data_IF_023078395579
#
_entry.id   IF_023078395579
#
_cell.length_a   1.000
_cell.length_b   1.000
_cell.length_c   1.000
_cell.angle_alpha   90.00
_cell.angle_beta   90.00
_cell.angle_gamma   90.00
#
_symmetry.space_group_name_H-M   'P 1'
#
loop_
_entity.id
_entity.type
_entity.pdbx_description
1 polymer ?
#
# COMPACT_ATOMS: atom_id res chain seq x y z
N UNK A 1 -17.07 -3.66 1.72
CA UNK A 1 -15.80 -3.09 2.29
C UNK A 1 -16.56 -1.89 2.53
N UNK A 2 -16.80 -1.04 3.24
CA UNK A 2 -16.66 0.73 3.59
C UNK A 2 -15.96 1.38 2.50
N UNK A 3 -16.18 1.80 1.15
CA UNK A 3 -15.65 2.96 0.32
C UNK A 3 -15.89 4.69 0.92
N UNK A 4 -14.70 5.30 1.27
CA UNK A 4 -15.22 6.50 1.21
C UNK A 4 -15.36 7.24 0.16
N UNK A 5 -16.01 8.18 0.08
CA UNK A 5 -16.55 9.30 -0.59
C UNK A 5 -15.31 9.82 -1.43
N UNK A 6 -15.67 10.48 -2.79
CA UNK A 6 -14.42 10.69 -3.42
C UNK A 6 -14.05 12.41 -3.05
N UNK A 7 -13.36 13.13 -3.15
CA UNK A 7 -13.01 14.17 -2.88
C UNK A 7 -13.79 15.34 -3.75
N UNK A 8 -13.94 16.54 -3.01
CA UNK A 8 -14.23 17.45 -4.09
C UNK A 8 -13.69 18.82 -3.88
N UNK A 9 -13.44 19.61 -5.23
CA UNK A 9 -12.97 21.08 -5.19
C UNK A 9 -13.51 21.73 -3.65
N UNK A 10 -12.18 22.02 -2.56
CA UNK A 10 -12.74 22.41 -1.65
C UNK A 10 -12.83 22.02 -0.53
N UNK A 11 -12.86 20.46 -0.76
CA UNK A 11 -12.78 19.58 0.76
C UNK A 11 -10.76 19.66 1.31
N UNK A 12 -10.86 19.15 2.47
CA UNK A 12 -10.10 19.65 3.79
C UNK A 12 -9.58 18.05 3.46
N UNK A 13 -8.04 18.05 2.99
CA UNK A 13 -7.09 17.26 3.84
C UNK A 13 -5.64 16.78 4.66
N UNK A 14 -6.10 16.18 5.24
CA UNK A 14 -5.09 16.10 6.50
C UNK A 14 -3.56 14.97 6.20
N UNK A 15 -2.37 15.87 6.16
CA UNK A 15 -1.14 14.85 6.29
C UNK A 15 -1.03 14.46 7.48
N UNK A 16 -0.09 13.27 7.55
CA UNK A 16 0.29 12.48 9.00
C UNK A 16 1.33 12.09 8.61
N UNK A 17 1.88 12.02 9.71
CA UNK A 17 3.48 10.92 10.09
C UNK A 17 3.43 9.74 10.87
N UNK A 18 2.54 8.90 10.28
CA UNK A 18 2.75 7.63 11.33
C UNK A 18 3.85 6.85 11.28
N UNK A 19 4.60 6.92 10.52
CA UNK A 19 6.03 6.12 10.17
C UNK A 19 7.40 6.96 10.70
N UNK A 20 7.94 7.12 9.95
CA UNK A 20 9.24 7.97 9.83
C UNK A 20 9.26 9.34 9.81
N UNK A 21 10.28 10.51 9.81
CA UNK A 21 9.92 11.76 9.67
C UNK A 21 10.27 11.97 8.17
N UNK A 22 9.43 13.28 7.69
CA UNK A 22 9.48 12.66 6.24
C UNK A 22 10.36 14.29 6.34
N UNK A 23 10.64 14.30 4.93
CA UNK A 23 11.55 15.81 4.57
C UNK A 23 10.28 16.86 4.25
N UNK A 24 10.58 17.75 5.00
CA UNK A 24 9.16 18.51 5.28
C UNK A 24 9.24 19.54 3.80
N UNK A 25 10.37 19.96 3.26
CA UNK A 25 10.44 20.73 1.77
C UNK A 25 9.45 20.40 1.01
N UNK A 26 9.61 18.95 0.72
CA UNK A 26 9.08 18.24 -0.02
C UNK A 26 7.42 17.94 0.29
N UNK A 27 7.27 17.74 1.27
CA UNK A 27 5.86 17.51 1.53
C UNK A 27 5.16 19.39 1.54
N UNK A 28 5.71 19.68 1.88
CA UNK A 28 5.70 21.85 1.28
C UNK A 28 5.04 21.73 0.04
N UNK A 29 6.41 21.28 -1.00
CA UNK A 29 5.65 21.09 -2.40
C UNK A 29 4.72 20.37 -2.82
N UNK A 30 4.28 19.25 -2.49
CA UNK A 30 3.15 18.60 -2.23
C UNK A 30 1.83 19.33 -1.83
N UNK A 31 1.92 19.87 -0.55
CA UNK A 31 0.58 20.84 -0.28
C UNK A 31 0.18 21.72 -1.35
N UNK A 32 1.38 22.26 -1.74
CA UNK A 32 1.19 23.04 -3.18
C UNK A 32 0.65 22.64 -4.18
N UNK A 33 1.14 21.76 -4.64
CA UNK A 33 0.29 20.62 -5.84
C UNK A 33 -1.34 20.65 -5.33
N UNK A 34 -1.68 20.35 -3.99
CA UNK A 34 -3.27 19.84 -3.70
C UNK A 34 -3.79 21.06 -3.57
N UNK A 35 -3.27 21.97 -3.07
CA UNK A 35 -4.30 23.43 -3.09
C UNK A 35 -4.39 23.65 -4.52
N UNK A 36 -3.16 23.62 -5.52
CA UNK A 36 -3.24 24.29 -6.46
C UNK A 36 -4.60 23.44 -7.35
N UNK A 37 -4.62 21.80 -6.88
CA UNK A 37 -5.90 21.12 -7.58
C UNK A 37 -7.07 21.49 -6.22
N UNK A 38 -7.06 22.84 -5.23
CA UNK A 38 -8.21 23.01 -5.45
C UNK A 38 -8.73 22.43 -3.40
N UNK A 39 -7.55 22.17 -3.34
CA UNK A 39 -8.16 21.55 -1.75
C UNK A 39 -7.53 21.82 -0.56
N UNK A 40 -7.84 21.99 0.56
CA UNK A 40 -7.50 22.73 1.78
C UNK A 40 -6.12 21.76 2.18
N UNK A 41 -5.33 21.97 3.06
CA UNK A 41 -4.65 21.01 3.50
C UNK A 41 -3.97 20.98 4.63
N UNK A 42 -4.61 20.33 5.72
CA UNK A 42 -3.75 20.37 7.67
C UNK A 42 -2.98 19.49 7.51
N UNK A 43 -1.91 19.81 8.62
CA UNK A 43 -0.91 19.05 8.63
C UNK A 43 -1.37 18.62 10.34
N UNK A 44 -0.67 16.88 11.06
CA UNK A 44 -0.78 16.09 11.82
C UNK A 44 0.36 17.39 12.75
N UNK A 45 -0.24 17.33 14.02
CA UNK A 45 0.84 18.30 15.12
C UNK A 45 2.31 17.70 15.40
N UNK A 46 2.45 16.38 15.22
CA UNK A 46 3.67 15.99 14.93
C UNK A 46 4.31 15.82 13.87
N UNK A 47 4.40 16.36 12.46
CA UNK A 47 4.73 16.43 11.08
C UNK A 47 6.30 16.84 11.16
N UNK A 48 6.81 17.61 12.14
CA UNK A 48 8.45 18.00 12.74
C UNK A 48 9.08 17.46 13.66
N UNK A 49 7.74 16.55 14.18
CA UNK A 49 8.77 15.57 15.46
C UNK A 49 9.73 14.92 14.49
N UNK A 50 10.87 14.53 15.74
CA UNK A 50 11.42 13.29 15.54
C UNK A 50 12.54 12.86 17.02
N UNK A 51 12.31 11.27 16.68
CA UNK A 51 12.81 10.22 18.03
C UNK A 51 13.40 9.27 17.40
N UNK A 52 14.85 9.54 16.97
CA UNK A 52 15.70 8.93 16.18
C UNK A 52 15.41 8.23 14.30
N UNK A 53 14.66 7.36 14.35
CA UNK A 53 13.94 6.80 13.05
C UNK A 53 12.34 7.05 13.06
N UNK A 54 12.12 7.44 14.11
CA UNK A 54 10.44 7.91 14.06
C UNK A 54 9.98 9.36 13.94
N UNK A 55 8.86 9.78 13.23
CA UNK A 55 8.23 11.04 13.49
C UNK A 55 7.69 11.04 14.90
N UNK A 56 8.42 11.43 15.53
CA UNK A 56 7.83 11.69 16.94
C UNK A 56 7.41 10.33 17.79
N UNK A 57 6.89 10.13 19.30
CA UNK A 57 6.22 9.05 19.76
C UNK A 57 5.20 8.36 19.56
N UNK A 58 5.18 7.22 20.12
CA UNK A 58 3.86 6.42 19.48
C UNK A 58 2.81 7.53 19.81
N UNK A 59 2.14 7.87 20.61
CA UNK A 59 0.96 8.26 21.30
C UNK A 59 0.64 9.77 20.41
N UNK A 60 1.84 10.54 20.12
CA UNK A 60 1.63 11.54 19.26
C UNK A 60 1.15 11.38 17.87
N UNK A 61 1.85 10.14 17.66
CA UNK A 61 1.12 9.73 16.21
C UNK A 61 0.23 9.04 15.90
N UNK A 62 -0.27 8.42 17.02
CA UNK A 62 -1.71 7.96 17.26
C UNK A 62 -2.55 8.57 16.96
N UNK A 63 -2.20 10.10 18.00
CA UNK A 63 -2.76 11.27 18.35
C UNK A 63 -3.37 11.99 16.88
N UNK A 64 -2.51 12.37 16.01
CA UNK A 64 -2.32 12.33 14.80
C UNK A 64 -3.63 11.95 13.91
N UNK A 65 -3.54 10.91 13.62
CA UNK A 65 -4.10 9.83 13.09
C UNK A 65 -5.55 9.56 13.18
N UNK A 66 -5.85 9.86 14.78
CA UNK A 66 -7.07 9.76 15.28
C UNK A 66 -7.32 11.22 15.15
N UNK A 67 -7.39 12.59 15.20
CA UNK A 67 -7.55 13.83 14.89
C UNK A 67 -8.08 13.81 13.60
N UNK A 68 -7.19 12.99 12.73
CA UNK A 68 -7.39 13.62 11.10
C UNK A 68 -8.82 12.47 10.67
N UNK A 69 -8.98 11.24 11.83
CA UNK A 69 -10.19 10.67 11.54
C UNK A 69 -11.34 11.10 12.21
N UNK A 70 -11.10 11.69 13.22
CA UNK A 70 -12.39 11.91 14.25
C UNK A 70 -12.79 13.82 13.77
N UNK A 71 -12.23 14.59 13.05
CA UNK A 71 -12.39 15.93 12.43
C UNK A 71 -13.43 16.03 11.14
N UNK A 72 -14.45 16.38 11.29
CA UNK A 72 -15.50 16.28 10.54
C UNK A 72 -14.93 16.50 8.97
N UNK A 73 -14.36 17.99 8.99
CA UNK A 73 -13.80 18.50 8.11
C UNK A 73 -12.68 18.01 7.34
N UNK A 74 -12.21 17.10 7.91
CA UNK A 74 -11.34 16.40 6.91
C UNK A 74 -11.62 15.09 6.44
N UNK A 75 -11.66 15.13 4.83
CA UNK A 75 -11.89 13.77 3.69
C UNK A 75 -10.93 12.74 3.33
N UNK A 76 -10.18 13.19 3.83
CA UNK A 76 -8.80 12.05 3.17
C UNK A 76 -7.59 12.41 4.13
N UNK A 77 -6.95 11.44 4.56
CA UNK A 77 -5.66 11.32 5.04
C UNK A 77 -4.16 10.60 4.59
N UNK A 78 -3.42 11.12 4.45
CA UNK A 78 -2.24 11.49 3.63
C UNK A 78 -1.36 10.84 4.26
N UNK A 79 -0.29 9.84 3.71
CA UNK A 79 0.99 9.83 4.74
C UNK A 79 1.86 10.40 4.01
N UNK A 80 2.51 11.35 5.12
CA UNK A 80 3.67 11.94 4.68
C UNK A 80 4.84 11.10 3.71
N UNK A 81 5.48 10.14 4.94
CA UNK A 81 6.40 9.11 4.22
C UNK A 81 6.18 7.89 4.32
N UNK A 82 6.85 6.50 4.25
CA UNK A 82 6.97 5.05 5.02
C UNK A 82 7.98 5.14 6.01
N UNK A 83 9.17 4.43 5.96
CA UNK A 83 9.82 4.01 6.74
C UNK A 83 10.28 3.04 7.86
N UNK A 84 9.80 3.46 8.91
CA UNK A 84 9.65 2.37 9.78
C UNK A 84 8.64 2.71 11.38
N UNK A 85 8.02 2.54 11.63
CA UNK A 85 7.26 2.42 12.79
C UNK A 85 5.70 2.38 12.97
N UNK A 86 5.39 2.33 12.13
CA UNK A 86 3.82 2.16 11.65
C UNK A 86 2.88 1.07 12.37
N UNK A 87 3.31 -0.01 12.26
CA UNK A 87 3.04 -0.82 12.61
C UNK A 87 3.50 -1.06 14.61
N UNK A 88 3.85 -0.23 14.71
CA UNK A 88 3.96 0.20 16.60
C UNK A 88 2.86 1.08 17.09
N UNK A 89 1.87 1.59 16.24
CA UNK A 89 0.84 2.33 16.11
C UNK A 89 -0.47 1.31 16.34
N UNK A 90 -0.40 -0.35 16.47
CA UNK A 90 -1.43 -0.50 16.21
C UNK A 90 -1.88 -1.50 17.31
N UNK A 91 -1.75 -1.72 18.44
CA UNK A 91 -2.50 -1.57 19.56
C UNK A 91 -3.13 -0.40 20.26
N UNK A 92 -2.72 0.86 20.38
CA UNK A 92 -2.95 1.79 20.58
C UNK A 92 -4.01 2.40 19.74
N UNK A 93 -4.68 2.30 18.41
CA UNK A 93 -5.40 2.51 17.84
C UNK A 93 -6.67 2.25 17.85
N UNK A 94 -8.15 3.09 18.21
CA UNK A 94 -9.15 2.89 18.19
C UNK A 94 -10.19 2.59 16.72
N UNK A 95 -9.92 1.55 16.25
CA UNK A 95 -10.57 0.93 15.31
C UNK A 95 -12.14 1.14 14.85
N UNK A 96 -13.10 1.43 16.58
CA UNK A 96 -14.24 1.65 15.63
C UNK A 96 -14.47 3.18 15.91
N UNK A 97 -13.48 4.15 16.60
CA UNK A 97 -13.14 5.75 15.66
C UNK A 97 -12.65 5.57 14.66
N UNK A 98 -12.11 5.11 13.71
CA UNK A 98 -11.93 4.41 11.97
C UNK A 98 -13.13 4.28 11.08
N UNK A 99 -13.54 2.96 11.72
CA UNK A 99 -14.83 2.62 11.28
C UNK A 99 -15.99 3.19 11.07
N UNK A 100 -16.28 4.10 12.17
CA UNK A 100 -17.26 5.13 11.94
C UNK A 100 -17.23 6.63 11.51
N UNK A 101 -16.11 6.84 11.49
CA UNK A 101 -15.70 7.99 10.34
C UNK A 101 -14.27 7.45 9.22
N UNK A 102 -15.41 6.97 8.12
CA UNK A 102 -14.98 6.56 6.96
C UNK A 102 -14.04 7.60 5.98
N UNK A 103 -12.77 7.84 5.78
CA UNK A 103 -12.32 8.00 5.13
C UNK A 103 -11.05 7.85 3.58
N UNK A 104 -10.98 8.35 2.62
CA UNK A 104 -9.88 8.04 2.05
C UNK A 104 -8.50 8.27 3.16
N UNK A 105 -7.72 6.72 3.22
CA UNK A 105 -6.26 6.77 3.27
C UNK A 105 -5.45 6.63 2.86
N UNK A 106 -4.09 7.31 2.30
CA UNK A 106 -3.30 6.99 1.47
C UNK A 106 -1.95 6.62 1.53
N UNK A 107 -1.39 6.06 1.41
CA UNK A 107 0.23 5.67 2.01
C UNK A 107 0.67 3.94 1.03
N UNK A 108 1.63 3.79 1.22
CA UNK A 108 2.49 2.65 1.10
C UNK A 108 3.64 2.00 2.09
N UNK A 109 4.71 0.84 1.03
CA UNK A 109 5.52 0.46 2.17
C UNK A 109 5.34 -0.04 3.63
N UNK A 110 6.11 1.04 4.70
CA UNK A 110 5.96 0.22 6.23
C UNK A 110 4.30 0.55 6.21
N UNK A 111 3.50 1.83 5.77
CA UNK A 111 2.49 2.19 6.02
C UNK A 111 1.81 0.92 5.37
N UNK A 112 1.78 -0.38 4.67
CA UNK A 112 1.20 -1.67 5.11
C UNK A 112 0.79 -2.27 5.97
N UNK A 113 1.15 -1.85 7.17
CA UNK A 113 0.36 -2.36 8.74
C UNK A 113 -0.73 -1.73 8.68
N UNK A 114 -0.64 -0.64 8.70
CA UNK A 114 -1.84 0.37 9.03
C UNK A 114 -2.81 0.15 7.71
N UNK A 115 -2.72 -0.31 6.42
CA UNK A 115 -3.82 -0.94 5.36
C UNK A 115 -4.10 -1.91 5.90
N UNK A 116 -3.63 -3.18 6.49
CA UNK A 116 -3.99 -4.71 6.48
C UNK A 116 -4.67 -4.22 8.05
N UNK A 117 -4.13 -3.42 9.20
CA UNK A 117 -5.22 -3.11 10.33
C UNK A 117 -6.69 -2.49 10.02
N UNK A 118 -6.66 -1.56 8.63
CA UNK A 118 -7.87 -0.70 8.16
C UNK A 118 -8.79 -1.43 7.79
N UNK A 119 -8.30 -2.11 6.66
CA UNK A 119 -9.09 -3.20 5.93
C UNK A 119 -9.34 -4.04 6.95
N UNK A 120 -8.92 -4.98 7.56
CA UNK A 120 -9.43 -5.85 8.19
C UNK A 120 -10.56 -5.44 9.75
N UNK A 121 -9.76 -4.31 10.29
CA UNK A 121 -11.09 -4.01 11.51
C UNK A 121 -11.46 -2.84 11.58
N UNK A 122 -11.50 -1.78 10.50
CA UNK A 122 -12.22 -0.90 10.43
C UNK A 122 -13.20 -1.08 9.05
N UNK A 123 -13.00 -2.14 8.28
CA UNK A 123 -13.77 -2.34 7.27
C UNK A 123 -13.53 -1.32 6.16
N UNK A 124 -12.70 -0.61 6.04
CA UNK A 124 -12.43 0.43 5.36
C UNK A 124 -11.49 0.27 3.87
N UNK A 125 -11.85 1.19 3.00
CA UNK A 125 -10.74 0.52 2.04
C UNK A 125 -9.89 1.70 1.82
N UNK A 126 -8.51 1.17 1.39
CA UNK A 126 -7.38 2.02 1.47
C UNK A 126 -6.99 2.33 0.51
N UNK A 127 -5.64 3.26 -0.23
CA UNK A 127 -4.95 3.04 -1.33
C UNK A 127 -3.61 3.09 -1.18
N UNK A 128 -3.11 2.17 -1.73
CA UNK A 128 -1.50 1.85 -1.68
C UNK A 128 -1.13 2.25 -2.99
N UNK A 129 -0.17 3.38 -2.53
CA UNK A 129 -0.06 4.38 -3.44
C UNK A 129 1.46 5.73 -2.76
N UNK A 130 2.19 6.54 -3.75
CA UNK A 130 3.23 7.40 -3.47
C UNK A 130 2.84 8.15 -2.16
N UNK A 131 4.24 8.38 -1.68
CA UNK A 131 4.00 9.11 -0.51
C UNK A 131 3.83 10.29 -1.06
N UNK A 132 3.78 11.48 0.10
CA UNK A 132 3.43 13.10 0.00
C UNK A 132 5.14 13.67 -0.39
N UNK A 133 5.96 13.20 0.64
CA UNK A 133 7.35 13.39 0.62
C UNK A 133 8.12 13.43 -0.89
N UNK A 134 7.33 11.97 -1.56
CA UNK A 134 7.92 11.42 -2.70
C UNK A 134 7.29 12.24 -3.51
N UNK A 135 6.28 12.30 -3.56
CA UNK A 135 5.19 13.26 -4.74
C UNK A 135 5.56 14.91 -4.89
N UNK A 136 6.30 15.58 -3.58
CA UNK A 136 6.62 16.97 -3.95
C UNK A 136 7.82 16.95 -4.50
N UNK A 137 8.80 15.65 -4.63
CA UNK A 137 10.24 16.12 -5.36
C UNK A 137 10.12 16.55 -6.69
N UNK A 138 11.38 16.77 -6.92
CA UNK A 138 11.72 17.37 -8.08
C UNK A 138 11.56 17.05 -9.82
N UNK A 139 11.23 15.20 -9.35
CA UNK A 139 11.48 14.28 -10.48
C UNK A 139 10.42 13.31 -10.49
N UNK A 140 9.28 13.53 -10.27
CA UNK A 140 8.47 13.12 -10.01
C UNK A 140 7.41 12.64 -11.29
N UNK A 141 7.13 11.74 -12.21
CA UNK A 141 6.69 11.25 -13.27
C UNK A 141 5.03 11.62 -13.49
N UNK A 142 4.36 11.93 -14.35
CA UNK A 142 3.15 12.72 -14.41
C UNK A 142 2.36 11.73 -14.22
N UNK A 143 2.15 10.72 -14.18
CA UNK A 143 1.74 8.92 -13.94
C UNK A 143 1.57 9.35 -12.73
N UNK A 144 2.56 9.52 -11.90
CA UNK A 144 2.28 8.92 -10.63
C UNK A 144 1.27 10.10 -9.90
N UNK A 145 1.68 11.55 -9.91
CA UNK A 145 0.93 12.66 -9.77
C UNK A 145 -0.77 11.93 -10.20
N UNK A 146 -0.73 11.90 -11.86
CA UNK A 146 -2.40 11.67 -12.64
C UNK A 146 -2.61 10.17 -11.82
N UNK A 147 -2.36 9.69 -10.75
CA UNK A 147 -2.93 8.58 -10.01
C UNK A 147 -3.51 8.61 -8.77
N UNK A 148 -3.43 10.38 -8.64
CA UNK A 148 -4.42 10.93 -7.36
C UNK A 148 -5.86 11.39 -7.74
N UNK A 149 -6.11 11.40 -9.21
CA UNK A 149 -7.73 11.51 -9.72
C UNK A 149 -8.34 10.43 -9.06
N UNK A 150 -8.46 9.46 -8.99
CA UNK A 150 -8.76 8.49 -7.87
C UNK A 150 -9.65 8.79 -7.04
N UNK A 151 -9.34 10.05 -6.35
CA UNK A 151 -9.98 10.29 -5.26
C UNK A 151 -10.61 11.27 -5.41
N UNK A 152 -10.94 12.03 -6.82
CA UNK A 152 -11.99 13.19 -6.89
C UNK A 152 -12.88 12.40 -7.86
N UNK A 153 -12.58 11.19 -8.45
CA UNK A 153 -14.16 10.89 -8.91
C UNK A 153 -13.68 9.09 -9.25
N UNK A 154 -14.54 8.07 -9.26
CA UNK A 154 -14.39 6.30 -9.16
C UNK A 154 -13.97 5.85 -10.52
N UNK A 155 -12.82 5.96 -10.17
CA UNK A 155 -12.02 5.44 -11.41
C UNK A 155 -11.74 3.97 -11.47
N UNK A 156 -12.10 3.19 -12.56
CA UNK A 156 -11.33 1.71 -12.62
C UNK A 156 -10.40 1.79 -13.29
N UNK A 157 -9.04 1.26 -13.34
CA UNK A 157 -7.49 0.69 -13.76
C UNK A 157 -7.67 -0.42 -14.41
N UNK A 158 -6.85 -0.28 -15.55
CA UNK A 158 -6.84 -1.83 -16.10
C UNK A 158 -5.22 -1.55 -16.57
N UNK A 159 -4.40 -2.57 -15.66
CA UNK A 159 -3.01 -2.14 -16.22
C UNK A 159 -2.22 -3.91 -16.92
N UNK A 160 -1.56 -3.52 -17.80
CA UNK A 160 -0.93 -4.56 -18.50
C UNK A 160 0.58 -5.00 -18.10
N UNK A 161 0.21 -6.72 -17.65
CA UNK A 161 2.20 -6.72 -17.35
C UNK A 161 2.98 -6.50 -18.20
N UNK A 162 4.07 -5.81 -17.87
CA UNK A 162 5.48 -5.13 -18.32
C UNK A 162 6.08 -6.95 -18.45
N UNK A 163 6.30 -7.63 -18.22
CA UNK A 163 6.79 -8.79 -17.71
C UNK A 163 5.63 -9.93 -17.94
N UNK A 164 5.86 -10.40 -18.93
CA UNK A 164 4.95 -11.41 -19.58
C UNK A 164 5.43 -12.98 -19.12
N UNK A 165 4.56 -14.08 -19.00
CA UNK A 165 4.82 -15.28 -19.30
C UNK A 165 6.15 -15.96 -18.10
N UNK A 166 5.91 -14.89 -16.93
CA UNK A 166 7.47 -14.78 -15.74
C UNK A 166 7.14 -16.13 -15.18
N UNK A 167 5.55 -16.38 -14.82
CA UNK A 167 4.98 -17.79 -14.31
C UNK A 167 4.37 -18.43 -14.90
N UNK A 168 4.13 -19.82 -14.73
CA UNK A 168 2.79 -20.19 -15.53
C UNK A 168 1.67 -19.97 -16.00
N UNK A 169 1.36 -19.95 -17.40
CA UNK A 169 0.79 -18.83 -17.69
C UNK A 169 -0.78 -19.79 -17.66
N UNK A 170 -1.84 -19.00 -16.96
CA UNK A 170 -3.51 -19.80 -17.05
C UNK A 170 -4.25 -19.34 -17.53
N UNK A 171 -5.33 -19.79 -18.36
CA UNK A 171 -6.70 -19.43 -19.46
C UNK A 171 -7.38 -19.07 -18.58
N UNK A 172 -7.49 -18.28 -17.61
CA UNK A 172 -9.14 -18.00 -16.50
C UNK A 172 -8.55 -16.85 -15.94
N UNK A 173 -9.62 -15.95 -15.85
CA UNK A 173 -9.66 -14.77 -14.80
C UNK A 173 -10.22 -15.06 -13.61
N UNK A 174 -9.55 -14.27 -12.45
CA UNK A 174 -10.11 -14.34 -10.90
C UNK A 174 -10.15 -12.84 -10.27
N UNK A 175 -11.17 -12.91 -9.63
CA UNK A 175 -11.87 -11.49 -9.44
C UNK A 175 -12.34 -11.85 -7.77
N UNK A 176 -11.66 -11.32 -6.76
CA UNK A 176 -11.13 -11.26 -5.71
C UNK A 176 -11.33 -9.70 -4.63
N UNK A 177 -11.74 -9.92 -3.61
CA UNK A 177 -10.67 -8.43 -2.96
C UNK A 177 -9.45 -8.16 -2.84
N UNK A 178 -8.65 -7.48 -3.31
CA UNK A 178 -6.80 -7.44 -2.87
C UNK A 178 -6.77 -6.75 -1.44
N UNK A 179 -5.54 -7.52 -0.86
CA UNK A 179 -4.91 -6.96 0.36
C UNK A 179 -3.33 -7.21 0.42
N UNK A 180 -2.63 -6.62 0.70
CA UNK A 180 -1.19 -7.18 0.70
C UNK A 180 -0.52 -5.82 0.92
N UNK A 181 0.70 -5.87 0.39
CA UNK A 181 1.84 -4.49 0.41
C UNK A 181 2.80 -4.86 0.53
N UNK A 182 3.99 -4.46 1.64
CA UNK A 182 5.38 -4.34 1.42
C UNK A 182 5.34 -6.08 2.46
N UNK A 183 6.28 -6.97 1.78
CA UNK A 183 6.48 -8.15 2.03
C UNK A 183 7.49 -8.31 3.04
N UNK A 184 8.13 -7.24 4.08
CA UNK A 184 8.92 -7.08 5.01
C UNK A 184 7.72 -7.01 6.31
N UNK A 185 7.33 -5.56 5.54
CA UNK A 185 5.92 -5.79 6.94
C UNK A 185 4.95 -6.97 6.97
N UNK A 186 4.69 -7.18 5.97
CA UNK A 186 3.66 -8.33 5.97
C UNK A 186 3.88 -9.34 6.59
N UNK A 187 5.08 -9.68 6.89
CA UNK A 187 5.78 -10.98 7.08
C UNK A 187 5.87 -10.55 8.73
N UNK A 188 6.45 -9.40 9.30
CA UNK A 188 6.65 -8.98 10.31
C UNK A 188 5.60 -8.88 11.38
N UNK A 189 4.19 -8.96 11.02
CA UNK A 189 3.13 -9.37 11.53
C UNK A 189 2.18 -10.60 12.08
N UNK A 190 2.94 -11.45 11.15
CA UNK A 190 2.52 -12.53 11.47
C UNK A 190 2.81 -13.62 12.68
N UNK A 191 1.23 -14.03 13.15
CA UNK A 191 1.30 -14.31 14.41
C UNK A 191 0.91 -13.35 15.40
N UNK A 192 0.35 -11.98 15.18
CA UNK A 192 -0.40 -11.22 15.51
C UNK A 192 -2.03 -11.09 15.39
N UNK A 193 -2.26 -10.29 16.26
CA UNK A 193 -3.96 -9.66 15.67
C UNK A 193 -4.27 -9.09 14.89
N UNK A 194 -3.08 -8.19 14.11
CA UNK A 194 -3.23 -7.29 12.82
C UNK A 194 -2.21 -8.28 11.53
N UNK A 195 -2.25 -9.82 11.71
CA UNK A 195 -1.76 -10.25 10.18
C UNK A 195 -2.12 -10.30 9.42
N UNK A 196 -2.07 -10.31 8.04
CA UNK A 196 -2.89 -10.64 6.72
C UNK A 196 -3.77 -11.75 7.08
N UNK A 197 -5.28 -11.61 6.51
CA UNK A 197 -5.85 -12.03 6.31
C UNK A 197 -6.23 -12.30 4.83
N UNK A 198 -5.56 -13.55 4.30
CA UNK A 198 -5.51 -13.78 2.76
C UNK A 198 -6.69 -14.28 2.02
N UNK A 199 -7.70 -15.05 3.07
CA UNK A 199 -9.23 -16.07 2.61
C UNK A 199 -9.35 -14.99 1.99
N UNK A 200 -9.71 -16.21 0.49
CA UNK A 200 -10.69 -15.69 -0.58
C UNK A 200 -10.20 -14.48 -0.84
N UNK A 201 -9.24 -13.90 -1.16
CA UNK A 201 -8.48 -12.70 -1.45
C UNK A 201 -7.53 -12.95 -2.37
N UNK A 202 -7.45 -11.57 -3.15
CA UNK A 202 -5.79 -11.43 -4.34
C UNK A 202 -4.59 -10.85 -2.97
N UNK A 203 -3.65 -11.84 -2.88
CA UNK A 203 -2.34 -11.40 -2.07
C UNK A 203 -1.35 -10.20 -3.28
N UNK A 204 -1.38 -8.97 -3.01
CA UNK A 204 -0.65 -7.96 -3.55
C UNK A 204 0.92 -8.20 -2.81
N UNK A 205 1.72 -8.56 -3.39
CA UNK A 205 3.35 -8.09 -2.38
C UNK A 205 4.23 -7.24 -3.44
N UNK A 206 4.86 -6.27 -2.77
CA UNK A 206 5.92 -5.67 -3.37
C UNK A 206 7.26 -5.10 -2.14
N UNK A 207 8.40 -4.80 -2.37
CA UNK A 207 10.09 -4.77 -1.13
C UNK A 207 10.43 -3.83 -2.34
N UNK A 208 11.43 -3.20 -1.08
CA UNK A 208 12.65 -2.59 -1.48
C UNK A 208 13.75 -3.24 -0.88
N UNK A 209 14.84 -3.06 -1.54
CA UNK A 209 16.33 -3.26 -0.88
C UNK A 209 16.48 -4.42 -0.18
N UNK A 210 16.05 -5.38 -0.42
CA UNK A 210 15.88 -6.65 0.10
C UNK A 210 16.73 -7.67 -0.62
N UNK A 211 18.24 -8.53 0.19
CA UNK A 211 18.57 -9.08 -1.08
C UNK A 211 18.04 -10.64 -1.03
N UNK A 212 18.18 -11.43 -1.71
CA UNK A 212 16.66 -12.51 -2.74
C UNK A 212 16.73 -13.49 -0.84
N UNK A 213 17.80 -13.84 -0.45
CA UNK A 213 18.01 -15.03 0.62
C UNK A 213 16.97 -14.21 1.51
N UNK A 214 16.90 -13.19 1.82
CA UNK A 214 15.27 -12.36 2.80
C UNK A 214 14.14 -12.52 2.46
N UNK A 215 14.02 -12.25 0.75
CA UNK A 215 12.76 -12.65 0.14
C UNK A 215 12.54 -13.94 0.51
N UNK A 216 13.41 -14.95 -0.23
CA UNK A 216 12.90 -16.67 0.23
C UNK A 216 12.25 -16.27 2.24
N UNK A 217 13.31 -15.69 2.81
CA UNK A 217 12.74 -16.07 4.37
C UNK A 217 11.50 -15.61 4.25
N UNK A 218 11.26 -14.89 3.84
CA UNK A 218 10.23 -13.97 4.16
C UNK A 218 8.72 -14.66 3.51
N UNK A 219 8.81 -14.73 2.01
CA UNK A 219 8.24 -15.82 1.44
C UNK A 219 7.83 -16.89 2.11
N UNK A 220 8.91 -17.69 2.29
CA UNK A 220 8.69 -19.15 3.60
C UNK A 220 8.13 -18.97 4.52
N UNK A 221 8.03 -17.71 5.24
CA UNK A 221 7.46 -17.31 6.00
C UNK A 221 5.73 -17.50 6.25
N UNK A 222 5.20 -16.42 5.11
CA UNK A 222 4.07 -16.60 4.45
C UNK A 222 3.45 -17.73 4.16
N UNK A 223 4.13 -19.06 3.60
CA UNK A 223 3.74 -20.41 3.10
C UNK A 223 3.65 -20.87 4.74
N UNK A 224 4.70 -20.77 5.19
CA UNK A 224 4.55 -21.50 6.32
C UNK A 224 3.22 -21.43 7.43
N UNK A 225 2.77 -19.73 7.01
CA UNK A 225 1.52 -19.07 7.51
C UNK A 225 0.56 -19.75 7.09
N UNK A 226 0.66 -20.50 6.15
CA UNK A 226 -0.91 -20.67 4.77
C UNK A 226 -1.28 -19.61 4.21
N UNK A 227 -0.53 -18.39 4.26
CA UNK A 227 -1.57 -17.60 3.65
C UNK A 227 -1.34 -17.59 2.30
N UNK A 228 -0.55 -18.26 1.31
CA UNK A 228 -0.91 -18.43 -0.08
C UNK A 228 -1.92 -19.73 0.06
N UNK A 229 -2.26 -20.47 0.45
CA UNK A 229 -2.92 -21.46 0.04
C UNK A 229 -4.22 -21.22 0.57
N UNK A 230 -4.23 -19.58 1.32
CA UNK A 230 -5.80 -19.19 1.76
C UNK A 230 -6.35 -18.12 0.61
N UNK A 231 -5.12 -17.99 -0.51
CA UNK A 231 -5.34 -16.68 -1.09
C UNK A 231 -6.14 -17.38 -2.43
N UNK A 232 -6.68 -16.25 -3.58
CA UNK A 232 -7.06 -16.56 -4.40
C UNK A 232 -6.25 -16.33 -5.60
N UNK A 233 -5.20 -15.71 -5.87
CA UNK A 233 -3.94 -15.33 -6.60
C UNK A 233 -2.88 -14.55 -5.77
N UNK A 234 -1.92 -14.40 -6.31
CA UNK A 234 -0.90 -13.21 -5.94
C UNK A 234 -0.11 -12.11 -7.34
N UNK A 235 -0.28 -11.12 -6.82
CA UNK A 235 0.22 -10.30 -7.43
C UNK A 235 1.51 -10.08 -7.12
N UNK A 236 2.71 -9.74 -7.87
CA UNK A 236 4.12 -9.28 -7.45
C UNK A 236 4.11 -7.56 -8.39
N UNK A 237 4.35 -7.03 -7.45
CA UNK A 237 4.46 -5.62 -7.78
C UNK A 237 5.79 -5.13 -7.59
N UNK A 238 6.58 -4.05 -7.60
CA UNK A 238 8.03 -3.73 -7.60
C UNK A 238 8.93 -4.23 -6.66
N UNK A 239 9.88 -4.75 -6.90
CA UNK A 239 10.72 -5.41 -6.04
C UNK A 239 12.26 -4.75 -6.13
N UNK A 240 12.10 -3.34 -6.20
CA UNK A 240 13.24 -2.33 -6.32
C UNK A 240 14.53 -2.54 -5.52
N UNK A 241 15.65 -2.49 -6.30
CA UNK A 241 17.00 -3.10 -5.67
C UNK A 241 17.39 -4.69 -4.64
N UNK A 242 16.46 -4.98 -5.27
CA UNK A 242 16.12 -6.43 -4.55
C UNK A 242 17.16 -7.30 -4.88
N UNK A 243 18.21 -7.21 -5.49
CA UNK A 243 19.59 -7.88 -6.33
C UNK A 243 20.34 -8.66 -5.42
N UNK A 244 21.37 -9.56 -5.59
CA UNK A 244 21.97 -10.21 -4.48
C UNK A 244 23.24 -8.44 -4.55
N UNK A 245 23.62 -8.29 -2.86
CA UNK A 245 24.60 -7.50 -3.07
C UNK A 245 26.04 -7.92 -2.76
N UNK A 246 25.83 -8.86 -1.77
CA UNK A 246 27.03 -9.77 -1.22
C UNK A 246 27.15 -10.71 -1.66
N UNK A 247 26.73 -11.39 -2.99
CA UNK A 247 27.44 -13.08 -3.24
C UNK A 247 26.99 -12.97 -4.39
N UNK A 248 28.34 -13.61 -4.93
CA UNK A 248 28.25 -13.93 -6.17
C UNK A 248 27.11 -14.96 -7.23
N UNK A 249 26.77 -15.73 -5.98
CA UNK A 249 25.66 -16.92 -6.29
C UNK A 249 24.10 -16.35 -5.52
N UNK A 250 23.38 -16.46 -6.15
CA UNK A 250 21.84 -16.01 -5.63
C UNK A 250 20.59 -16.08 -6.62
N UNK A 251 19.55 -16.94 -5.90
CA UNK A 251 18.60 -17.59 -6.75
C UNK A 251 17.97 -15.62 -7.10
N UNK A 252 17.16 -15.63 -8.33
CA UNK A 252 16.81 -14.57 -8.41
C UNK A 252 14.91 -14.54 -8.19
N UNK A 253 14.34 -13.66 -7.50
CA UNK A 253 12.92 -13.53 -7.25
C UNK A 253 12.06 -14.05 -8.09
N UNK A 254 12.06 -14.53 -9.08
CA UNK A 254 11.30 -15.52 -10.15
C UNK A 254 11.64 -16.84 -9.62
N UNK A 255 12.77 -17.17 -9.47
CA UNK A 255 12.90 -18.86 -8.65
C UNK A 255 12.09 -18.95 -7.70
N UNK A 256 12.70 -17.18 -6.45
CA UNK A 256 11.99 -17.91 -5.17
C UNK A 256 10.90 -18.27 -4.75
N UNK A 257 10.14 -17.50 -6.29
CA UNK A 257 8.33 -17.37 -6.21
C UNK A 257 8.02 -18.62 -6.95
N UNK A 258 9.03 -19.16 -7.80
CA UNK A 258 8.54 -20.35 -8.58
C UNK A 258 8.58 -21.48 -7.51
N UNK A 259 9.57 -21.62 -6.59
CA UNK A 259 10.07 -22.93 -5.93
C UNK A 259 8.73 -22.72 -4.43
N UNK A 260 8.37 -22.04 -4.54
CA UNK A 260 7.29 -21.69 -2.91
C UNK A 260 5.74 -21.35 -3.60
N UNK A 261 5.73 -21.05 -4.70
CA UNK A 261 4.10 -20.93 -4.49
C UNK A 261 3.87 -21.12 -5.93
N UNK A 262 4.43 -21.29 -6.92
CA UNK A 262 3.84 -22.06 -8.16
C UNK A 262 3.26 -23.51 -8.31
N UNK A 263 4.08 -24.00 -7.08
CA UNK A 263 3.82 -25.70 -7.12
C UNK A 263 2.28 -25.61 -6.36
N UNK A 264 1.47 -24.44 -6.04
CA UNK A 264 0.55 -24.46 -5.14
C UNK A 264 -0.80 -24.65 -6.11
N UNK A 265 -0.36 -23.81 -7.39
CA UNK A 265 -1.57 -24.30 -8.62
C UNK A 265 -1.89 -22.50 -8.53
N UNK A 266 -1.65 -21.29 -7.98
CA UNK A 266 -1.98 -20.54 -7.63
C UNK A 266 -1.67 -19.46 -9.13
N UNK A 267 -2.94 -18.55 -9.60
CA UNK A 267 -2.96 -17.18 -10.42
C UNK A 267 -1.79 -16.40 -9.64
N UNK A 268 -0.81 -16.38 -10.24
CA UNK A 268 0.57 -15.45 -9.85
C UNK A 268 0.58 -14.88 -11.48
N UNK A 269 0.70 -12.82 -11.24
CA UNK A 269 1.18 -12.04 -12.61
C UNK A 269 2.12 -11.56 -11.47
N UNK A 270 3.41 -10.69 -12.34
CA UNK A 270 4.19 -9.71 -11.88
C UNK A 270 4.37 -8.68 -12.59
N UNK A 271 4.82 -7.42 -12.86
CA UNK A 271 5.48 -6.47 -13.77
C UNK A 271 4.19 -5.46 -13.89
N UNK A 272 3.29 -5.19 -12.47
CA UNK A 272 2.90 -4.22 -12.79
C UNK A 272 3.60 -2.64 -12.04
N UNK A 273 3.39 -1.68 -12.25
CA UNK A 273 3.79 -0.47 -11.55
C UNK A 273 3.24 0.12 -10.37
N UNK A 274 3.82 -0.98 -9.59
CA UNK A 274 3.09 -0.54 -8.29
C UNK A 274 4.15 -0.75 -7.09
N UNK A 275 4.23 0.17 -6.13
CA UNK A 275 5.47 0.04 -5.15
C UNK A 275 6.54 0.57 -5.21
N UNK A 276 7.42 0.50 -4.95
CA UNK A 276 9.09 1.51 -4.97
C UNK A 276 9.43 2.07 -6.30
N UNK A 277 8.58 1.55 -7.67
CA UNK A 277 9.12 1.90 -8.82
C UNK A 277 8.83 3.45 -9.10
N UNK A 278 9.55 3.49 -10.29
CA UNK A 278 8.91 4.78 -10.86
C UNK A 278 8.34 4.78 -12.28
N UNK A 279 7.53 4.85 -12.79
CA UNK A 279 6.22 6.02 -12.20
C UNK A 279 5.86 4.65 -11.09
N UNK A 280 5.00 5.26 -10.46
CA UNK A 280 4.18 4.45 -8.93
C UNK A 280 3.06 4.76 -9.40
N UNK A 281 1.94 3.79 -9.40
CA UNK A 281 0.11 4.01 -9.49
C UNK A 281 -0.02 3.45 -8.08
N UNK A 282 -0.95 5.02 -7.35
CA UNK A 282 -1.64 4.39 -6.29
C UNK A 282 -2.74 3.12 -6.89
N UNK A 283 -2.99 2.57 -5.82
CA UNK A 283 -4.48 1.26 -6.13
C UNK A 283 -5.19 0.90 -4.93
N UNK A 284 -6.40 0.62 -4.95
CA UNK A 284 -7.04 0.55 -4.12
C UNK A 284 -6.78 -0.88 -3.48
N UNK A 285 -6.85 -0.86 -1.94
CA UNK A 285 -6.99 -2.20 -1.43
C UNK A 285 -8.14 -2.67 -0.68
N UNK A 286 -8.89 -3.72 -1.07
CA UNK A 286 -9.90 -4.08 -0.10
C UNK A 286 -11.47 -4.25 -1.27
N UNK A 287 -11.01 -3.20 -2.61
CA UNK A 287 -12.18 -3.69 -3.49
C UNK A 287 -12.05 -4.64 -4.48
N UNK A 288 -13.01 -4.85 -5.09
CA UNK A 288 -12.42 -6.28 -6.66
C UNK A 288 -11.70 -5.54 -7.08
N UNK A 289 -10.75 -6.62 -7.52
CA UNK A 289 -9.76 -6.88 -8.36
C UNK A 289 -9.57 -8.31 -9.51
N UNK A 290 -9.66 -7.87 -10.43
CA UNK A 290 -9.36 -8.89 -11.29
C UNK A 290 -8.10 -9.52 -11.77
N UNK A 291 -7.48 -10.31 -11.90
CA UNK A 291 -6.31 -10.77 -12.24
C UNK A 291 -6.94 -11.61 -13.73
N UNK A 292 -6.53 -11.35 -14.91
CA UNK A 292 -6.26 -12.03 -16.13
C UNK A 292 -5.53 -12.77 -16.72
N UNK A 293 -5.76 -13.70 -16.59
CA UNK A 293 -4.06 -14.57 -17.21
C UNK A 293 -4.03 -15.07 -18.78
N UNK A 294 -5.30 -14.53 -19.70
CA UNK A 294 -5.27 -14.43 -21.34
C UNK A 294 -4.22 -13.54 -21.42
N UNK A 295 -4.77 -12.40 -21.13
CA UNK A 295 -4.44 -11.02 -21.77
C UNK A 295 -3.29 -10.49 -20.67
N UNK A 296 -2.88 -11.09 -19.26
CA UNK A 296 -1.82 -10.65 -18.63
C UNK A 296 -2.60 -9.59 -18.37
N UNK A 297 -3.41 -9.06 -17.62
CA UNK A 297 -3.89 -8.03 -17.37
C UNK A 297 -4.58 -7.92 -15.91
N UNK A 298 -4.34 -6.95 -14.54
CA UNK A 298 -5.05 -6.52 -13.79
C UNK A 298 -5.96 -5.49 -13.26
N UNK A 299 -6.96 -5.30 -12.98
CA UNK A 299 -7.68 -4.51 -12.96
C UNK A 299 -8.37 -4.14 -11.59
N UNK A 300 -9.08 -3.03 -11.43
CA UNK A 300 -9.34 -2.56 -9.89
C UNK A 300 -10.54 -2.32 -10.68
N UNK A 301 -11.93 -2.38 -9.60
CA UNK A 301 -13.12 -1.19 -9.35
C UNK A 301 -13.00 -0.35 -8.33
N UNK A 302 -13.87 0.65 -8.74
CA UNK A 302 -13.12 2.06 -8.06
C UNK A 302 -13.06 2.46 -6.36
N UNK A 303 -12.22 2.72 -5.81
CA UNK A 303 -11.67 2.58 -4.44
C UNK A 303 -12.88 3.94 -3.70
N UNK A 304 -13.69 4.87 -4.06
CA UNK A 304 -14.15 5.61 -3.75
C UNK A 304 -15.67 5.50 -4.50
N UNK A 305 -16.95 6.55 -4.08
CA UNK A 305 -18.11 6.62 -4.01
C UNK A 305 -18.55 8.24 -4.60
N UNK A 306 -19.29 8.30 -5.17
CA UNK A 306 -19.47 9.85 -5.32
C UNK A 306 -20.78 10.07 -4.46
#
# INVERSE_FOLDING_TARGET
>A
MQKPNALKIGDTVMIVAPSSPPNIENVMKMKLILEQAGLHVLFGKGMTEKRGYLAGNDANRVSDLHEAFSNPEVKAVLCATGGYGSGRLLQDIDFELIKNNPKIFWGYSDITALHIAFLQKANLVTFHGPMMQECGACTVPPETIASFKQLLEPLSFTFTASEKNTYPVFSHSVTAPMTGGNLTVLASTIGTPYEVDTRGKILFIEDIQEEPYRIDRMINQLRLARKFEDCKGVIFGDFKDCGPQKRQESLTIAEIVYDHIVPLGLPVLSGFPIGHCSPNYGVPFGVPTTINGVDQTLSFEPGVHI
#
